data_IF_914100971075
#
_entry.id   IF_914100971075
#
_cell.length_a   1.000
_cell.length_b   1.000
_cell.length_c   1.000
_cell.angle_alpha   90.00
_cell.angle_beta   90.00
_cell.angle_gamma   90.00
#
_symmetry.space_group_name_H-M   'P 1'
#
loop_
_entity.id
_entity.type
_entity.pdbx_description
1 polymer ?
#
# COMPACT_ATOMS: atom_id res chain seq x y z
N UNK A 1 13.20 42.55 -55.61
CA UNK A 1 13.21 44.18 -56.46
C UNK A 1 14.09 45.06 -55.67
N UNK A 2 15.26 44.29 -56.70
CA UNK A 2 16.26 46.10 -57.03
C UNK A 2 16.42 47.14 -56.32
N UNK A 3 18.13 47.06 -55.99
CA UNK A 3 18.38 48.57 -55.98
C UNK A 3 18.40 49.33 -55.26
N UNK A 4 19.80 50.37 -54.91
CA UNK A 4 20.80 50.49 -55.50
C UNK A 4 22.20 51.28 -54.97
N UNK A 5 23.75 51.35 -55.37
CA UNK A 5 24.04 52.41 -54.54
C UNK A 5 25.14 52.93 -53.76
N UNK A 6 26.63 52.48 -54.37
CA UNK A 6 27.52 52.96 -55.18
C UNK A 6 28.17 54.18 -53.58
N UNK A 7 29.38 53.68 -53.87
CA UNK A 7 30.74 54.52 -54.21
C UNK A 7 30.94 55.90 -52.57
N UNK A 8 32.25 56.24 -52.98
CA UNK A 8 33.44 55.84 -52.89
C UNK A 8 34.51 56.91 -52.26
N UNK A 9 35.33 56.45 -51.89
CA UNK A 9 36.90 56.98 -52.57
C UNK A 9 37.93 57.50 -51.67
N UNK A 10 39.40 57.04 -51.99
CA UNK A 10 40.58 57.33 -51.79
C UNK A 10 41.23 57.61 -50.71
N UNK A 11 42.34 57.24 -49.89
CA UNK A 11 43.58 57.49 -50.67
C UNK A 11 44.41 56.54 -50.09
N UNK A 12 45.34 56.13 -51.10
CA UNK A 12 46.95 55.93 -50.89
C UNK A 12 48.07 56.13 -49.86
N UNK A 13 48.83 55.44 -49.06
CA UNK A 13 50.45 55.48 -48.88
C UNK A 13 50.54 54.08 -48.73
N UNK A 14 51.91 53.76 -49.47
CA UNK A 14 52.60 53.41 -49.75
C UNK A 14 53.37 52.66 -48.49
N UNK A 15 53.59 51.15 -48.67
CA UNK A 15 55.08 49.79 -48.61
C UNK A 15 55.54 50.26 -46.68
N UNK A 16 55.81 48.96 -46.47
CA UNK A 16 56.54 48.51 -45.38
C UNK A 16 56.15 46.63 -45.52
N UNK A 17 56.80 45.51 -46.21
CA UNK A 17 56.83 44.72 -45.81
C UNK A 17 57.19 43.94 -44.39
N UNK A 18 56.20 43.36 -43.67
CA UNK A 18 56.47 42.58 -42.65
C UNK A 18 55.88 41.23 -43.18
N UNK A 19 56.69 40.38 -42.92
CA UNK A 19 56.35 38.80 -42.73
C UNK A 19 55.85 38.33 -41.47
N UNK A 20 54.43 37.77 -41.51
CA UNK A 20 53.85 36.95 -40.46
C UNK A 20 54.81 36.18 -39.45
N UNK A 21 55.04 35.97 -38.59
CA UNK A 21 55.20 34.83 -37.51
C UNK A 21 54.15 33.45 -38.02
N UNK A 22 55.51 31.68 -37.94
CA UNK A 22 54.85 30.87 -38.20
C UNK A 22 53.43 30.48 -37.13
N UNK A 23 52.32 30.43 -37.59
CA UNK A 23 50.89 29.92 -36.92
C UNK A 23 51.07 28.44 -36.49
N UNK A 24 51.29 28.70 -35.46
CA UNK A 24 50.62 27.74 -34.08
C UNK A 24 49.61 27.17 -34.07
N UNK A 25 49.37 26.04 -34.95
CA UNK A 25 47.68 25.08 -34.90
C UNK A 25 47.50 24.66 -33.57
N UNK A 26 46.42 25.57 -32.86
CA UNK A 26 45.66 25.03 -31.79
C UNK A 26 45.40 23.77 -32.31
N UNK A 27 45.46 22.67 -31.21
CA UNK A 27 44.76 21.39 -31.67
C UNK A 27 43.44 21.82 -31.47
N UNK A 28 42.45 21.44 -32.98
CA UNK A 28 40.98 21.17 -32.64
C UNK A 28 40.96 20.14 -31.49
N UNK A 29 39.69 20.38 -30.65
CA UNK A 29 39.42 19.05 -29.95
C UNK A 29 38.31 18.63 -30.36
N UNK A 30 38.34 17.32 -30.72
CA UNK A 30 37.23 16.61 -31.09
C UNK A 30 35.85 16.68 -30.04
N UNK A 31 34.77 17.28 -31.03
CA UNK A 31 33.73 17.55 -29.90
C UNK A 31 32.89 16.50 -29.86
N UNK A 32 32.94 14.86 -30.08
CA UNK A 32 32.04 13.85 -29.96
C UNK A 32 32.76 13.22 -29.69
N UNK A 33 33.75 12.87 -28.61
CA UNK A 33 33.95 11.64 -27.22
C UNK A 33 33.45 11.98 -26.18
N UNK A 34 32.25 11.83 -26.09
CA UNK A 34 31.90 11.44 -24.81
C UNK A 34 31.88 10.08 -24.37
N UNK A 35 32.70 9.92 -22.90
CA UNK A 35 33.05 9.30 -22.51
C UNK A 35 32.55 8.75 -21.60
N UNK A 36 32.02 7.14 -21.52
CA UNK A 36 31.40 5.77 -20.35
C UNK A 36 31.44 7.36 -18.91
N UNK A 37 32.38 7.63 -18.66
CA UNK A 37 32.83 8.31 -17.47
C UNK A 37 31.87 9.55 -17.61
N UNK A 38 31.43 10.05 -18.03
CA UNK A 38 31.18 11.75 -18.21
C UNK A 38 29.39 11.82 -18.09
N UNK A 39 28.88 10.61 -18.16
CA UNK A 39 27.64 10.21 -17.98
C UNK A 39 27.02 10.93 -16.63
N UNK A 40 25.61 11.52 -16.08
CA UNK A 40 25.22 11.33 -14.74
C UNK A 40 25.56 9.97 -13.96
N UNK A 41 26.07 10.33 -13.00
CA UNK A 41 25.82 9.20 -11.79
C UNK A 41 24.78 7.77 -12.11
N UNK A 42 23.38 8.40 -11.85
CA UNK A 42 22.29 7.58 -12.10
C UNK A 42 22.36 6.30 -13.08
N UNK A 43 22.80 7.00 -14.47
CA UNK A 43 22.63 6.19 -15.45
C UNK A 43 24.24 4.66 -15.14
N UNK A 44 24.94 5.67 -14.68
CA UNK A 44 26.03 4.50 -13.91
C UNK A 44 25.28 3.41 -13.33
N UNK A 45 24.71 3.69 -11.96
CA UNK A 45 23.89 2.90 -11.24
C UNK A 45 23.46 1.98 -12.42
N UNK A 46 22.15 2.61 -12.87
CA UNK A 46 21.14 1.96 -14.12
C UNK A 46 22.41 0.72 -14.58
N UNK A 47 22.83 1.26 -15.43
CA UNK A 47 23.93 -0.14 -16.57
C UNK A 47 24.86 -0.42 -15.38
N UNK A 48 25.23 -0.33 -14.61
CA UNK A 48 25.91 -1.29 -13.18
C UNK A 48 24.77 -1.99 -12.74
N UNK A 49 23.46 -1.73 -12.24
CA UNK A 49 22.33 -3.13 -12.08
C UNK A 49 21.90 -4.03 -12.98
N UNK A 50 22.27 -3.64 -14.39
CA UNK A 50 21.60 -4.66 -15.10
C UNK A 50 23.24 -5.69 -15.31
N UNK A 51 24.22 -6.01 -15.47
CA UNK A 51 25.16 -6.52 -14.79
C UNK A 51 25.26 -7.86 -14.01
N UNK A 52 25.66 -8.64 -14.43
CA UNK A 52 25.87 -10.11 -13.61
C UNK A 52 27.05 -9.76 -12.36
N UNK A 53 26.51 -10.35 -11.35
CA UNK A 53 27.41 -10.19 -9.85
C UNK A 53 28.91 -9.98 -10.41
N UNK A 54 29.34 -10.92 -11.34
CA UNK A 54 30.49 -10.83 -11.37
C UNK A 54 31.24 -10.43 -12.10
N UNK A 55 30.46 -9.38 -13.05
CA UNK A 55 30.86 -8.25 -14.30
C UNK A 55 30.48 -7.14 -13.60
N UNK A 56 29.59 -7.21 -12.44
CA UNK A 56 29.71 -6.07 -11.86
C UNK A 56 30.26 -5.87 -11.01
N UNK A 57 31.37 -6.96 -9.79
CA UNK A 57 32.52 -6.28 -9.23
C UNK A 57 33.52 -6.39 -10.16
N UNK A 58 33.75 -6.60 -11.01
CA UNK A 58 35.10 -6.36 -12.21
C UNK A 58 34.44 -4.81 -12.54
N UNK A 59 33.86 -4.78 -12.84
CA UNK A 59 34.16 -3.37 -13.51
C UNK A 59 33.90 -2.55 -12.13
N UNK A 60 33.65 -2.48 -10.95
CA UNK A 60 34.50 -2.04 -10.20
C UNK A 60 35.59 -1.61 -9.63
N UNK A 61 36.04 -2.89 -10.18
CA UNK A 61 37.57 -2.76 -9.73
C UNK A 61 38.47 -2.41 -11.59
N UNK A 62 38.21 -1.91 -12.19
CA UNK A 62 38.45 -1.08 -13.21
C UNK A 62 38.77 0.07 -13.18
N UNK A 63 38.40 0.93 -12.14
CA UNK A 63 38.65 2.49 -12.05
C UNK A 63 37.96 3.03 -10.71
N UNK A 64 38.49 3.87 -10.70
CA UNK A 64 37.86 4.64 -9.05
C UNK A 64 36.49 5.16 -8.85
N UNK A 65 36.11 5.82 -10.20
CA UNK A 65 34.54 6.22 -10.62
C UNK A 65 33.77 5.23 -10.42
N UNK A 66 33.38 3.77 -11.03
CA UNK A 66 32.79 2.73 -10.68
C UNK A 66 33.12 2.26 -9.66
N UNK A 67 34.20 2.62 -9.25
CA UNK A 67 34.28 1.82 -7.49
C UNK A 67 33.63 2.60 -6.84
N UNK A 68 33.67 4.03 -6.79
CA UNK A 68 32.80 4.96 -6.32
C UNK A 68 31.34 4.99 -6.55
N UNK A 69 31.19 4.52 -7.67
CA UNK A 69 29.55 4.36 -8.02
C UNK A 69 28.90 3.03 -7.58
N UNK A 70 29.91 2.07 -7.13
CA UNK A 70 29.46 0.78 -6.42
C UNK A 70 29.32 1.00 -4.96
N UNK A 71 30.55 1.62 -4.35
CA UNK A 71 30.39 1.65 -2.73
C UNK A 71 29.37 2.22 -2.00
N UNK A 72 29.16 3.54 -2.82
CA UNK A 72 28.17 4.98 -2.86
C UNK A 72 26.67 4.18 -3.31
N UNK A 73 26.44 3.20 -3.49
CA UNK A 73 24.82 2.40 -3.77
C UNK A 73 24.57 1.43 -2.98
N UNK A 74 23.15 1.87 -2.28
CA UNK A 74 22.91 0.35 -1.76
C UNK A 74 21.85 -0.80 -2.79
N UNK A 75 21.78 -0.01 -3.56
CA UNK A 75 21.37 -0.95 -4.65
C UNK A 75 22.13 -1.82 -5.07
N UNK A 76 23.68 -1.32 -5.52
CA UNK A 76 24.59 -2.43 -6.09
C UNK A 76 24.98 -3.14 -4.49
N UNK A 77 24.91 -3.02 -3.69
CA UNK A 77 25.56 -3.65 -2.64
C UNK A 77 25.03 -4.31 -2.44
N UNK A 78 23.57 -4.24 -2.08
CA UNK A 78 22.49 -5.30 -2.79
C UNK A 78 22.45 -6.20 -3.10
N UNK A 79 22.58 -6.34 -4.54
CA UNK A 79 22.71 -7.47 -5.25
C UNK A 79 23.96 -8.40 -4.96
N UNK A 80 25.03 -7.76 -4.61
CA UNK A 80 26.30 -8.31 -4.09
C UNK A 80 25.72 -9.20 -3.29
N UNK A 81 25.13 -8.87 -2.05
CA UNK A 81 24.76 -9.12 -0.84
C UNK A 81 23.44 -10.38 -1.29
N UNK A 82 23.06 -10.16 -1.88
CA UNK A 82 21.89 -11.77 -2.42
C UNK A 82 22.54 -12.59 -2.93
N UNK A 83 23.71 -11.96 -3.99
CA UNK A 83 24.31 -13.48 -4.55
C UNK A 83 25.25 -13.87 -3.49
N UNK A 84 26.29 -13.27 -2.84
CA UNK A 84 26.80 -13.91 -1.66
C UNK A 84 26.15 -14.72 -0.76
N UNK A 85 24.89 -14.67 -0.58
CA UNK A 85 23.92 -15.40 0.39
C UNK A 85 23.25 -16.06 -0.84
N UNK A 86 23.28 -16.72 -1.94
CA UNK A 86 22.94 -17.37 -2.48
C UNK A 86 21.48 -17.31 -3.01
N UNK A 87 21.21 -16.27 -2.74
CA UNK A 87 19.81 -15.43 -3.24
C UNK A 87 19.99 -14.50 -4.82
N UNK A 88 19.02 -14.51 -5.68
CA UNK A 88 18.41 -13.78 -6.71
C UNK A 88 18.23 -12.33 -6.88
N UNK A 89 18.49 -11.24 -7.18
CA UNK A 89 17.94 -9.94 -7.15
C UNK A 89 16.50 -10.19 -8.53
N UNK A 90 15.33 -9.95 -8.17
CA UNK A 90 14.25 -10.36 -9.30
C UNK A 90 13.59 -9.12 -9.46
N UNK A 91 14.85 -7.65 -9.28
CA UNK A 91 14.13 -6.67 -9.64
C UNK A 91 14.12 -6.57 -11.33
N UNK A 92 12.55 -6.57 -11.38
CA UNK A 92 12.60 -5.94 -13.14
C UNK A 92 13.04 -7.10 -14.18
N UNK A 93 13.43 -8.06 -14.01
CA UNK A 93 13.51 -9.22 -14.94
C UNK A 93 13.25 -10.43 -14.75
N UNK A 94 11.84 -10.84 -14.80
CA UNK A 94 11.59 -12.60 -14.73
C UNK A 94 12.60 -13.31 -15.61
N UNK A 95 13.38 -13.79 -14.79
CA UNK A 95 14.01 -15.17 -15.12
C UNK A 95 13.16 -16.50 -14.74
N UNK A 96 13.05 -16.79 -15.75
CA UNK A 96 12.87 -18.27 -15.62
C UNK A 96 12.65 -19.50 -14.51
N UNK A 97 12.33 -18.75 -13.55
CA UNK A 97 11.57 -19.42 -12.53
C UNK A 97 9.91 -19.31 -12.47
N UNK A 98 9.23 -20.95 -12.82
CA UNK A 98 7.82 -20.44 -13.10
C UNK A 98 7.30 -20.25 -11.72
N UNK A 99 7.48 -19.18 -11.04
CA UNK A 99 7.14 -19.02 -9.64
C UNK A 99 6.88 -17.00 -10.08
N UNK A 100 5.65 -16.50 -9.51
CA UNK A 100 5.79 -15.06 -9.46
C UNK A 100 5.09 -14.67 -7.97
N UNK A 101 5.96 -13.92 -7.35
CA UNK A 101 5.82 -13.87 -6.58
C UNK A 101 4.86 -12.60 -6.48
N UNK A 102 3.87 -12.29 -5.54
CA UNK A 102 2.84 -11.64 -5.15
C UNK A 102 2.64 -9.96 -4.27
N UNK A 103 2.39 -10.95 -3.30
CA UNK A 103 2.20 -10.29 -2.37
C UNK A 103 2.94 -10.63 -0.66
N UNK A 104 3.47 -9.93 0.39
CA UNK A 104 3.50 -10.44 1.59
C UNK A 104 3.17 -10.12 3.08
N UNK A 105 3.02 -10.86 4.00
CA UNK A 105 2.40 -10.45 5.17
C UNK A 105 3.73 -10.78 6.35
N UNK A 106 3.86 -9.87 7.37
CA UNK A 106 4.64 -10.77 9.01
C UNK A 106 4.06 -10.54 10.57
N UNK A 107 4.22 -11.60 10.92
CA UNK A 107 3.36 -11.14 12.50
C UNK A 107 4.86 -11.67 13.08
N UNK A 108 5.66 -10.57 13.65
CA UNK A 108 7.19 -11.11 14.10
C UNK A 108 6.61 -11.71 15.52
N UNK A 109 5.47 -11.42 16.00
CA UNK A 109 5.16 -11.64 17.32
C UNK A 109 4.79 -13.23 17.69
N UNK A 110 4.67 -14.15 16.24
CA UNK A 110 4.48 -15.68 16.00
C UNK A 110 5.93 -15.75 15.44
N UNK A 111 6.50 -15.67 15.08
CA UNK A 111 7.99 -15.50 13.69
C UNK A 111 7.19 -15.96 12.44
N UNK A 112 6.79 -15.84 12.16
CA UNK A 112 6.12 -15.55 10.85
C UNK A 112 6.07 -14.68 9.54
N UNK A 113 6.15 -15.60 8.72
CA UNK A 113 6.63 -14.33 7.46
C UNK A 113 5.23 -15.33 6.13
N UNK A 114 4.37 -14.44 5.73
CA UNK A 114 3.79 -15.19 4.96
C UNK A 114 3.78 -14.54 3.49
N UNK A 115 4.17 -15.55 2.56
CA UNK A 115 4.24 -15.26 1.10
C UNK A 115 2.88 -15.72 0.10
N UNK A 116 2.10 -14.69 -1.09
CA UNK A 116 1.56 -15.13 -1.30
C UNK A 116 2.23 -15.50 -3.23
N UNK A 117 2.12 -16.39 -3.93
CA UNK A 117 2.89 -16.68 -4.69
C UNK A 117 2.31 -17.27 -5.90
N UNK A 118 2.11 -16.76 -7.04
CA UNK A 118 1.52 -17.15 -7.99
C UNK A 118 2.40 -18.18 -8.84
N UNK A 119 2.00 -19.63 -9.14
CA UNK A 119 2.54 -20.71 -9.62
C UNK A 119 1.96 -21.12 -11.16
N UNK A 120 1.46 -20.45 -11.47
CA UNK A 120 0.83 -21.02 -13.10
C UNK A 120 1.48 -21.65 -13.93
N UNK A 121 1.42 -21.74 -14.84
CA UNK A 121 2.62 -22.22 -15.82
C UNK A 121 2.20 -21.22 -17.04
N UNK A 122 3.53 -20.73 -17.66
CA UNK A 122 3.95 -20.02 -18.50
C UNK A 122 4.07 -20.84 -20.40
N UNK A 123 3.03 -20.58 -21.16
CA UNK A 123 2.33 -18.83 -21.90
C UNK A 123 0.81 -19.41 -21.18
N UNK A 124 0.47 -18.26 -21.01
CA UNK A 124 -1.02 -18.30 -20.80
C UNK A 124 -2.06 -18.61 -21.52
N UNK A 125 -2.91 -20.02 -22.05
CA UNK A 125 -3.86 -20.44 -22.89
C UNK A 125 -4.79 -19.52 -22.17
N UNK A 126 -5.77 -18.99 -22.66
CA UNK A 126 -6.76 -17.74 -22.34
C UNK A 126 -8.23 -18.57 -21.78
N UNK A 127 -7.49 -19.59 -20.91
CA UNK A 127 -8.54 -20.73 -20.02
C UNK A 127 -8.37 -21.48 -18.71
N UNK A 128 -6.70 -20.71 -18.53
CA UNK A 128 -6.49 -21.75 -17.42
C UNK A 128 -6.39 -21.00 -16.05
N UNK A 129 -6.86 -21.54 -15.41
CA UNK A 129 -7.14 -20.90 -13.85
C UNK A 129 -6.02 -20.73 -13.08
N UNK A 130 -5.85 -19.45 -12.12
CA UNK A 130 -4.67 -19.35 -11.77
C UNK A 130 -4.40 -20.33 -10.62
N UNK A 131 -3.50 -20.89 -10.44
CA UNK A 131 -3.08 -21.36 -9.18
C UNK A 131 -2.17 -20.73 -8.42
N UNK A 132 -2.45 -20.86 -6.96
CA UNK A 132 -1.80 -19.32 -6.21
C UNK A 132 -1.52 -20.80 -4.32
N UNK A 133 -0.09 -20.54 -4.24
CA UNK A 133 0.58 -20.96 -3.06
C UNK A 133 0.82 -19.84 -2.29
N UNK A 134 0.32 -20.28 -1.25
CA UNK A 134 0.66 -19.19 0.52
C UNK A 134 1.53 -20.35 1.02
N UNK A 135 2.89 -19.69 0.99
CA UNK A 135 3.45 -19.83 1.77
C UNK A 135 3.94 -19.38 3.53
N UNK A 136 3.93 -20.10 4.14
CA UNK A 136 4.15 -19.48 5.49
C UNK A 136 5.40 -20.12 6.23
N UNK A 137 6.37 -19.26 6.51
CA UNK A 137 7.92 -19.41 6.92
C UNK A 137 8.02 -18.86 8.04
N UNK A 138 8.82 -19.37 9.11
CA UNK A 138 9.85 -18.52 10.55
C UNK A 138 10.30 -17.28 9.40
N UNK A 139 10.53 -16.29 10.28
CA UNK A 139 11.33 -15.15 10.13
C UNK A 139 12.72 -15.61 10.44
N UNK A 140 12.77 -16.43 11.61
CA UNK A 140 14.33 -16.51 12.09
C UNK A 140 14.89 -17.61 11.20
N UNK A 141 14.23 -18.58 10.82
CA UNK A 141 15.19 -19.56 10.02
C UNK A 141 14.50 -19.68 8.19
N UNK A 142 13.99 -18.72 8.36
CA UNK A 142 13.21 -18.99 6.71
C UNK A 142 12.67 -20.44 6.18
N UNK A 143 12.37 -21.17 7.29
CA UNK A 143 11.97 -22.70 7.24
C UNK A 143 10.34 -22.74 7.22
N UNK A 144 9.81 -23.89 7.01
CA UNK A 144 8.01 -24.11 7.07
C UNK A 144 7.47 -23.95 8.68
N UNK A 145 6.95 -23.11 8.95
CA UNK A 145 6.38 -22.56 10.14
C UNK A 145 5.81 -23.84 10.22
N UNK A 146 6.28 -24.42 12.06
CA UNK A 146 6.06 -25.65 12.99
C UNK A 146 4.16 -25.50 13.12
N UNK A 147 3.72 -24.13 13.21
CA UNK A 147 2.51 -24.49 13.59
C UNK A 147 1.37 -24.71 11.97
N UNK A 148 2.22 -23.93 11.02
CA UNK A 148 1.34 -24.27 9.98
C UNK A 148 0.40 -25.60 9.48
N UNK A 149 -0.69 -26.12 9.43
CA UNK A 149 -1.18 -27.35 9.14
C UNK A 149 -0.81 -27.63 7.63
N UNK A 150 -0.78 -26.81 7.23
CA UNK A 150 -0.53 -27.12 5.59
C UNK A 150 0.73 -26.10 4.88
N UNK A 151 1.70 -26.35 4.98
CA UNK A 151 2.90 -25.43 3.57
C UNK A 151 3.05 -25.91 2.40
N UNK A 152 2.67 -25.38 1.08
CA UNK A 152 1.95 -24.53 1.09
C UNK A 152 0.26 -24.66 1.23
N UNK A 153 -0.17 -23.35 1.97
CA UNK A 153 -1.66 -23.38 1.58
C UNK A 153 -1.98 -22.89 -0.15
N UNK A 154 -2.74 -24.17 -0.79
CA UNK A 154 -3.06 -24.07 -2.43
C UNK A 154 -4.82 -23.57 -2.48
N UNK A 155 -4.79 -22.83 -3.38
CA UNK A 155 -6.19 -22.36 -4.10
C UNK A 155 -5.81 -21.94 -5.17
N UNK A 156 -7.39 -22.52 -5.96
CA UNK A 156 -7.35 -21.75 -7.25
C UNK A 156 -8.34 -20.83 -7.72
N UNK A 157 -7.65 -19.80 -8.09
CA UNK A 157 -9.08 -18.63 -8.44
C UNK A 157 -9.85 -18.79 -10.06
N UNK A 158 -10.46 -18.90 -10.33
CA UNK A 158 -11.07 -19.46 -11.67
C UNK A 158 -11.20 -18.17 -11.94
N UNK A 159 -10.94 -18.66 -13.52
CA UNK A 159 -10.65 -16.93 -14.33
C UNK A 159 -11.92 -17.28 -15.35
N UNK A 160 -12.84 -16.26 -16.19
CA UNK A 160 -13.18 -16.25 -17.28
C UNK A 160 -11.74 -15.84 -18.42
N UNK A 161 -12.51 -15.84 -19.52
CA UNK A 161 -11.20 -15.86 -20.79
C UNK A 161 -10.38 -14.22 -20.70
N UNK A 162 -11.08 -13.43 -20.13
CA UNK A 162 -10.52 -12.52 -20.70
C UNK A 162 -9.91 -11.72 -19.26
N UNK A 163 -10.35 -12.18 -18.51
CA UNK A 163 -9.74 -11.44 -16.73
C UNK A 163 -8.43 -11.74 -16.13
N UNK A 164 -7.61 -10.65 -15.99
CA UNK A 164 -6.77 -10.43 -15.27
C UNK A 164 -6.40 -10.33 -13.91
N UNK A 165 -5.59 -10.94 -13.49
CA UNK A 165 -5.35 -10.49 -12.02
C UNK A 165 -4.69 -8.42 -11.88
N UNK A 166 -5.20 -8.41 -11.26
CA UNK A 166 -5.23 -6.52 -11.06
C UNK A 166 -5.07 -6.47 -9.68
N UNK A 167 -5.29 -6.73 -8.51
CA UNK A 167 -4.65 -6.87 -7.31
C UNK A 167 -4.61 -8.21 -6.65
N UNK A 168 -3.42 -8.29 -5.64
CA UNK A 168 -3.92 -9.26 -4.58
C UNK A 168 -3.26 -8.04 -3.21
N UNK A 169 -3.84 -9.07 -2.05
CA UNK A 169 -3.98 -8.71 -1.20
C UNK A 169 -3.85 -9.82 0.05
N UNK A 170 -2.72 -9.66 0.98
CA UNK A 170 -2.82 -10.54 1.99
C UNK A 170 -2.81 -9.98 3.87
N UNK A 171 -3.66 -10.33 4.53
CA UNK A 171 -4.03 -9.80 5.81
C UNK A 171 -3.47 -11.23 6.76
N UNK A 172 -2.70 -10.71 7.84
CA UNK A 172 -2.72 -11.75 9.34
C UNK A 172 -3.47 -11.23 10.24
N UNK A 173 -4.53 -11.92 10.87
CA UNK A 173 -5.34 -11.61 12.27
C UNK A 173 -4.64 -13.27 13.03
N UNK A 174 -3.95 -12.81 13.90
CA UNK A 174 -3.90 -13.52 14.84
C UNK A 174 -3.65 -15.25 14.19
N UNK A 175 -4.41 -16.23 14.14
CA UNK A 175 -4.53 -17.43 13.74
C UNK A 175 -5.13 -17.73 12.46
N UNK A 176 -6.02 -16.19 11.70
CA UNK A 176 -6.33 -15.83 10.13
C UNK A 176 -5.71 -15.68 9.72
N UNK A 177 -5.86 -16.27 8.22
CA UNK A 177 -5.59 -15.49 6.60
C UNK A 177 -6.06 -15.13 6.19
N UNK A 178 -6.23 -14.01 5.32
CA UNK A 178 -6.94 -13.06 4.22
C UNK A 178 -6.01 -13.26 3.55
N UNK A 179 -7.13 -13.85 2.52
CA UNK A 179 -6.69 -13.62 0.75
C UNK A 179 -7.41 -12.81 0.08
N UNK A 180 -6.86 -11.28 -0.42
CA UNK A 180 -7.97 -11.40 -1.38
C UNK A 180 -7.34 -11.29 -2.60
N UNK A 181 -7.77 -11.57 -3.94
CA UNK A 181 -7.40 -11.27 -5.23
C UNK A 181 -8.45 -10.73 -6.28
N UNK A 182 -8.57 -9.74 -6.94
CA UNK A 182 -9.27 -8.98 -7.65
C UNK A 182 -8.61 -9.06 -9.45
N UNK A 183 -9.54 -10.03 -9.50
CA UNK A 183 -9.44 -10.55 -11.17
C UNK A 183 -10.36 -9.22 -12.21
N UNK A 184 -9.49 -8.59 -13.38
CA UNK A 184 -9.92 -7.85 -13.99
C UNK A 184 -10.71 -8.03 -15.13
N UNK A 185 -11.50 -8.04 -16.35
CA UNK A 185 -11.47 -7.87 -17.74
C UNK A 185 -11.17 -6.08 -17.90
N UNK A 186 -9.87 -6.29 -18.67
CA UNK A 186 -9.29 -4.91 -18.86
C UNK A 186 -10.28 -4.00 -20.37
N UNK A 187 -11.05 -4.94 -20.78
CA UNK A 187 -12.09 -4.00 -22.01
C UNK A 187 -13.18 -3.81 -21.44
N UNK A 188 -13.79 -4.51 -20.77
CA UNK A 188 -15.14 -4.11 -19.60
C UNK A 188 -15.26 -3.69 -18.07
N UNK A 189 -13.92 -2.95 -17.63
CA UNK A 189 -13.65 -3.36 -16.40
C UNK A 189 -14.48 -3.60 -15.20
N UNK A 190 -15.07 -4.96 -15.75
CA UNK A 190 -15.79 -5.87 -14.86
C UNK A 190 -14.61 -6.66 -13.98
N UNK A 191 -14.93 -6.51 -12.56
CA UNK A 191 -13.63 -6.86 -11.57
C UNK A 191 -14.67 -8.26 -11.03
N UNK A 192 -14.00 -9.06 -10.66
CA UNK A 192 -14.60 -10.27 -10.05
C UNK A 192 -13.46 -10.29 -8.64
N UNK A 193 -14.01 -10.30 -7.30
CA UNK A 193 -13.33 -10.22 -5.86
C UNK A 193 -13.01 -12.17 -5.78
N UNK A 194 -12.10 -12.65 -5.25
CA UNK A 194 -11.66 -13.51 -4.73
C UNK A 194 -11.12 -13.34 -3.06
N UNK A 195 -12.20 -13.77 -2.29
CA UNK A 195 -11.54 -13.67 -0.92
C UNK A 195 -11.82 -15.34 -0.21
N UNK A 196 -10.52 -15.07 0.26
CA UNK A 196 -10.41 -16.54 0.90
C UNK A 196 -9.80 -16.25 2.53
N UNK A 197 -10.38 -17.01 3.26
CA UNK A 197 -10.20 -17.03 4.73
C UNK A 197 -10.31 -18.13 5.34
N UNK A 198 -8.93 -18.34 5.59
CA UNK A 198 -8.12 -19.62 6.45
C UNK A 198 -8.04 -19.23 8.16
N UNK A 199 -8.50 -20.15 8.71
CA UNK A 199 -7.36 -20.18 9.77
C UNK A 199 -6.19 -21.17 9.30
N UNK A 200 -4.75 -20.89 9.69
CA UNK A 200 -3.44 -21.10 8.97
C UNK A 200 -2.98 -22.30 10.04
N UNK A 201 -3.01 -22.20 11.15
CA UNK A 201 -3.08 -23.42 12.28
C UNK A 201 -3.81 -24.80 11.90
N UNK A 202 -4.74 -24.60 11.46
CA UNK A 202 -6.07 -26.36 10.85
C UNK A 202 -6.24 -26.41 9.68
N UNK A 203 -5.66 -25.27 8.95
CA UNK A 203 -5.91 -25.25 7.26
C UNK A 203 -7.23 -25.36 7.11
N UNK A 204 -8.32 -24.85 8.07
CA UNK A 204 -9.60 -24.35 7.61
C UNK A 204 -10.24 -23.75 7.15
N UNK A 205 -10.77 -24.00 5.60
CA UNK A 205 -11.61 -22.66 5.27
C UNK A 205 -12.82 -22.01 6.25
N UNK A 206 -12.48 -20.69 6.74
CA UNK A 206 -13.42 -19.61 7.31
C UNK A 206 -14.33 -19.20 6.02
N UNK A 207 -13.93 -18.67 5.02
CA UNK A 207 -14.66 -17.77 4.08
C UNK A 207 -14.15 -18.42 2.55
N UNK A 208 -14.93 -18.97 1.92
CA UNK A 208 -14.19 -18.58 0.34
C UNK A 208 -15.18 -18.41 -0.55
N UNK A 209 -15.46 -17.26 -1.08
CA UNK A 209 -16.18 -16.60 -2.21
C UNK A 209 -16.17 -16.91 -3.21
N UNK A 210 -14.51 -17.55 -3.75
CA UNK A 210 -14.43 -18.15 -5.43
C UNK A 210 -15.73 -19.34 -5.47
N UNK A 211 -15.54 -19.82 -4.49
CA UNK A 211 -16.84 -21.05 -4.65
C UNK A 211 -18.06 -21.26 -4.15
N UNK A 212 -18.52 -19.83 -3.75
CA UNK A 212 -19.88 -19.39 -2.79
C UNK A 212 -20.41 -18.09 -3.74
N UNK A 213 -21.47 -18.26 -4.30
CA UNK A 213 -22.36 -17.01 -4.59
C UNK A 213 -22.91 -16.20 -3.04
N UNK A 214 -22.08 -15.62 -2.34
CA UNK A 214 -22.07 -14.77 -1.33
C UNK A 214 -22.98 -13.39 -2.02
N UNK A 215 -24.24 -12.89 -1.85
CA UNK A 215 -24.90 -12.17 -2.11
C UNK A 215 -24.25 -10.72 -1.14
N UNK A 216 -23.05 -10.57 -1.94
CA UNK A 216 -22.69 -9.49 -1.15
C UNK A 216 -22.89 -7.90 -2.14
N UNK A 217 -23.15 -6.80 -1.13
CA UNK A 217 -23.72 -5.42 -1.36
C UNK A 217 -23.28 -5.52 -3.01
N UNK A 218 -24.23 -4.94 -3.83
CA UNK A 218 -23.59 -5.22 -5.23
C UNK A 218 -22.67 -4.11 -5.52
N UNK A 219 -21.59 -5.24 -5.96
CA UNK A 219 -20.09 -4.72 -5.26
C UNK A 219 -19.92 -3.42 -6.25
N UNK A 220 -19.36 -2.87 -5.67
CA UNK A 220 -18.06 -2.00 -6.73
C UNK A 220 -16.98 -2.70 -7.49
N UNK A 221 -16.83 -2.71 -8.73
CA UNK A 221 -15.94 -3.39 -9.36
C UNK A 221 -14.60 -3.78 -8.58
N UNK A 222 -14.48 -3.04 -7.65
CA UNK A 222 -13.26 -2.91 -5.92
C UNK A 222 -13.49 -3.06 -4.92
N UNK A 223 -14.50 -4.07 -4.67
CA UNK A 223 -14.63 -4.63 -3.36
C UNK A 223 -13.39 -4.63 -2.62
N UNK A 224 -12.76 -4.17 -1.32
CA UNK A 224 -11.94 -3.77 -0.64
C UNK A 224 -12.13 -4.76 0.65
N UNK A 225 -11.64 -5.30 1.05
CA UNK A 225 -11.57 -6.07 2.94
C UNK A 225 -10.72 -6.03 3.48
N UNK A 226 -10.69 -5.67 4.61
CA UNK A 226 -10.21 -5.89 5.99
C UNK A 226 -10.30 -6.87 7.01
N UNK A 227 -9.67 -7.10 7.75
CA UNK A 227 -10.21 -7.80 8.93
C UNK A 227 -9.83 -6.89 10.15
N UNK A 228 -11.08 -6.78 10.86
CA UNK A 228 -11.11 -6.38 12.08
C UNK A 228 -10.30 -7.12 13.19
N UNK A 229 -10.99 -8.64 13.45
CA UNK A 229 -9.94 -9.17 14.12
C UNK A 229 -10.53 -10.86 13.53
N UNK A 230 -10.13 -12.24 14.48
CA UNK A 230 -10.66 -13.30 13.88
C UNK A 230 -11.74 -13.75 13.69
N UNK A 231 -12.86 -12.99 13.69
CA UNK A 231 -14.28 -13.32 13.80
C UNK A 231 -14.96 -12.09 13.26
N UNK A 232 -14.52 -10.70 13.22
CA UNK A 232 -15.38 -9.71 12.38
C UNK A 232 -14.20 -9.36 10.93
N UNK A 233 -14.95 -8.29 10.19
CA UNK A 233 -14.80 -7.93 8.78
C UNK A 233 -14.79 -6.87 8.49
N UNK A 234 -14.44 -6.08 7.44
CA UNK A 234 -15.36 -4.82 6.88
C UNK A 234 -15.20 -5.38 5.20
N UNK A 235 -16.13 -5.09 4.58
CA UNK A 235 -16.71 -4.96 3.17
C UNK A 235 -16.15 -3.56 2.87
N UNK A 236 -16.16 -2.96 1.61
CA UNK A 236 -16.18 -1.67 1.62
C UNK A 236 -17.00 -1.35 0.41
N UNK A 237 -17.83 -1.13 -0.10
CA UNK A 237 -19.13 -0.76 -1.11
C UNK A 237 -18.85 1.07 -0.98
N UNK A 238 -18.66 0.65 -2.82
CA UNK A 238 -18.46 2.25 -3.56
C UNK A 238 -19.83 2.52 -3.96
N UNK A 239 -20.76 1.88 -3.54
CA UNK A 239 -22.64 2.92 -3.56
C UNK A 239 -22.97 4.15 -2.88
N UNK A 240 -23.11 4.86 -3.47
CA UNK A 240 -23.43 6.02 -3.44
C UNK A 240 -22.14 7.07 -2.64
N UNK A 241 -22.01 7.47 -1.63
CA UNK A 241 -20.42 7.85 -1.36
C UNK A 241 -19.47 7.19 -0.98
N UNK A 242 -20.03 5.94 -0.52
CA UNK A 242 -19.19 4.83 -0.29
C UNK A 242 -19.67 4.44 1.21
N UNK A 243 -19.45 3.09 1.56
CA UNK A 243 -19.70 2.80 2.96
C UNK A 243 -18.41 1.78 3.46
N UNK A 244 -18.40 1.56 5.19
CA UNK A 244 -18.08 0.18 5.24
C UNK A 244 -19.08 -0.18 5.68
N UNK A 245 -19.26 -1.79 5.55
CA UNK A 245 -20.10 -2.85 5.86
C UNK A 245 -19.62 -3.91 6.61
N UNK A 246 -19.41 -3.75 7.97
CA UNK A 246 -18.98 -4.51 9.42
C UNK A 246 -19.70 -5.67 9.00
N UNK A 247 -18.84 -6.98 9.28
CA UNK A 247 -19.58 -8.00 8.82
C UNK A 247 -18.90 -9.36 10.33
N UNK A 248 -19.82 -9.91 10.43
CA UNK A 248 -19.09 -11.40 11.15
C UNK A 248 -18.99 -12.42 10.28
N UNK A 249 -17.86 -13.51 10.42
CA UNK A 249 -17.53 -14.35 10.26
C UNK A 249 -18.50 -15.52 10.73
N UNK A 250 -19.03 -16.43 9.97
CA UNK A 250 -19.73 -17.37 10.61
C UNK A 250 -19.49 -18.43 9.53
N UNK A 251 -18.62 -19.48 10.28
CA UNK A 251 -18.63 -20.61 8.94
C UNK A 251 -19.74 -21.40 9.54
N UNK A 252 -20.19 -21.45 10.37
CA UNK A 252 -21.34 -22.48 10.44
C UNK A 252 -22.62 -21.68 9.93
N UNK A 253 -23.20 -20.59 9.20
CA UNK A 253 -24.21 -20.03 9.06
C UNK A 253 -23.83 -20.27 7.41
N UNK A 254 -25.12 -19.85 7.05
CA UNK A 254 -25.46 -19.98 5.43
C UNK A 254 -26.59 -18.52 5.28
N UNK A 255 -25.64 -17.12 4.83
CA UNK A 255 -24.39 -17.07 4.23
C UNK A 255 -23.73 -17.15 4.94
N UNK A 256 -22.29 -17.46 5.11
CA UNK A 256 -20.83 -17.77 5.96
C UNK A 256 -20.46 -16.19 6.68
N UNK A 257 -21.27 -15.28 6.07
CA UNK A 257 -20.77 -13.80 6.40
C UNK A 257 -22.04 -12.61 6.34
N UNK A 258 -22.57 -12.52 8.32
CA UNK A 258 -23.54 -11.75 9.18
C UNK A 258 -22.99 -10.31 8.66
N UNK A 259 -23.70 -9.74 7.88
CA UNK A 259 -24.01 -8.08 7.96
C UNK A 259 -24.32 -7.72 9.53
N UNK A 260 -23.82 -6.85 10.33
CA UNK A 260 -24.15 -6.26 11.18
C UNK A 260 -24.66 -4.40 11.38
N UNK A 261 -23.56 -3.71 10.12
CA UNK A 261 -23.83 -2.43 10.10
C UNK A 261 -22.74 -2.00 8.99
N UNK A 262 -23.68 -0.79 8.69
CA UNK A 262 -23.37 -0.12 7.59
C UNK A 262 -22.65 1.39 8.04
N UNK A 263 -21.30 1.79 7.73
CA UNK A 263 -21.21 3.06 8.24
C UNK A 263 -20.64 3.86 6.83
N UNK A 264 -21.20 4.78 6.83
CA UNK A 264 -21.13 5.88 5.65
C UNK A 264 -20.20 6.28 5.63
N UNK A 265 -19.24 6.96 4.34
CA UNK A 265 -18.23 7.58 4.03
C UNK A 265 -18.80 8.93 4.14
N UNK A 266 -18.23 9.78 4.13
CA UNK A 266 -18.01 11.64 4.50
C UNK A 266 -19.16 11.91 2.46
N UNK A 267 -20.26 12.23 2.57
CA UNK A 267 -21.13 12.91 1.51
C UNK A 267 -20.20 13.72 0.31
N UNK A 268 -20.48 13.26 -0.47
CA UNK A 268 -19.88 14.10 -1.76
C UNK A 268 -20.71 15.29 -2.27
N UNK A 269 -20.17 16.35 -3.52
CA UNK A 269 -20.86 16.97 -3.80
C UNK A 269 -21.83 16.27 -5.24
N UNK A 270 -22.40 17.02 -5.85
CA UNK A 270 -23.39 16.31 -6.61
C UNK A 270 -22.65 15.90 -8.05
N UNK A 271 -21.74 16.92 -7.89
CA UNK A 271 -20.55 16.70 -9.17
C UNK A 271 -19.27 15.67 -8.98
N UNK A 272 -19.07 15.05 -7.87
CA UNK A 272 -17.76 14.86 -7.16
C UNK A 272 -18.76 12.91 -6.61
N UNK A 273 -18.04 12.07 -7.96
CA UNK A 273 -17.96 11.16 -7.04
C UNK A 273 -17.12 9.99 -6.94
N UNK A 274 -17.25 9.12 -5.91
CA UNK A 274 -16.09 8.12 -5.66
C UNK A 274 -15.98 7.11 -6.40
N UNK A 275 -14.85 7.27 -7.22
CA UNK A 275 -14.06 6.12 -7.96
C UNK A 275 -13.63 5.18 -7.54
N UNK A 276 -12.85 5.29 -6.42
CA UNK A 276 -11.89 4.29 -6.39
C UNK A 276 -11.71 4.08 -4.21
N UNK A 277 -12.02 3.24 -3.36
CA UNK A 277 -11.67 3.55 -1.96
C UNK A 277 -10.42 2.27 -1.74
N UNK A 278 -9.19 2.49 -1.11
CA UNK A 278 -8.37 1.15 -0.88
C UNK A 278 -8.17 1.32 1.00
N UNK A 279 -8.73 0.46 1.49
CA UNK A 279 -8.60 0.10 2.84
C UNK A 279 -7.28 -0.76 2.91
N UNK A 280 -6.56 -0.57 4.16
CA UNK A 280 -5.45 -1.06 4.46
C UNK A 280 -4.90 -0.87 6.63
N UNK A 281 -5.05 -1.83 6.93
CA UNK A 281 -4.07 -1.99 8.29
C UNK A 281 -3.00 -2.61 8.65
N UNK A 282 -2.23 -2.46 9.54
CA UNK A 282 -0.80 -3.23 9.50
C UNK A 282 -1.63 -5.25 9.99
N UNK A 283 -0.60 -5.56 10.36
CA UNK A 283 -1.06 -7.12 10.75
C UNK A 283 -1.85 -6.75 12.23
N UNK A 284 -2.35 -7.85 12.77
CA UNK A 284 -2.95 -7.95 14.07
C UNK A 284 -2.51 -9.45 14.90
N UNK A 285 -1.24 -8.93 15.59
CA UNK A 285 -0.39 -9.88 16.27
C UNK A 285 -1.18 -10.86 17.07
N UNK A 286 -0.46 -11.96 16.70
CA UNK A 286 -1.13 -13.00 18.20
C UNK A 286 -1.03 -13.23 19.14
N UNK A 287 0.13 -13.72 19.54
CA UNK A 287 0.89 -13.55 20.81
C UNK A 287 2.14 -12.86 21.40
N UNK A 288 1.85 -11.56 21.32
CA UNK A 288 2.86 -10.28 21.52
C UNK A 288 3.22 -10.59 23.00
N UNK A 289 4.28 -10.59 23.66
CA UNK A 289 4.69 -11.12 24.94
C UNK A 289 3.87 -9.94 25.88
N UNK A 290 3.36 -9.99 27.20
CA UNK A 290 3.26 -8.81 27.55
C UNK A 290 4.04 -7.95 27.98
N UNK A 291 4.05 -6.92 27.60
CA UNK A 291 5.48 -5.65 27.77
C UNK A 291 6.19 -5.70 27.02
N UNK A 292 5.76 -6.34 25.96
CA UNK A 292 6.82 -5.87 25.06
C UNK A 292 6.82 -4.27 24.51
N UNK A 293 7.81 -3.44 24.45
CA UNK A 293 7.49 -2.30 24.26
C UNK A 293 7.08 -1.74 22.50
N UNK A 294 6.16 -1.10 22.51
CA UNK A 294 5.59 -0.57 21.12
C UNK A 294 4.73 -1.61 20.64
N UNK A 295 4.24 -2.53 21.78
CA UNK A 295 2.90 -3.29 21.69
C UNK A 295 1.76 -2.42 21.46
N UNK A 296 1.07 -2.34 20.40
CA UNK A 296 -0.33 -1.75 20.04
C UNK A 296 -1.88 -2.63 20.58
N UNK A 297 -2.23 -1.90 21.16
CA UNK A 297 -3.70 -2.55 22.17
C UNK A 297 -4.46 -2.94 20.33
N UNK A 298 -5.26 -4.16 20.41
CA UNK A 298 -6.06 -4.51 19.12
C UNK A 298 -6.91 -3.16 18.93
N UNK A 299 -7.18 -2.24 20.00
CA UNK A 299 -8.33 -1.34 19.77
C UNK A 299 -7.88 0.18 19.70
N UNK A 300 -6.45 0.19 19.67
CA UNK A 300 -5.87 0.99 19.02
C UNK A 300 -4.76 1.16 17.43
N UNK A 301 -5.27 -0.50 17.29
CA UNK A 301 -4.50 -0.40 15.66
C UNK A 301 -5.51 0.72 14.50
N UNK A 302 -4.99 1.48 14.20
CA UNK A 302 -5.14 2.06 12.52
C UNK A 302 -5.58 1.63 11.42
N UNK A 303 -6.68 2.09 11.15
CA UNK A 303 -7.24 1.47 9.84
C UNK A 303 -7.05 3.22 8.76
N UNK A 304 -6.95 2.52 7.52
CA UNK A 304 -6.54 3.56 6.52
C UNK A 304 -7.32 3.52 5.13
N UNK A 305 -7.96 4.50 4.97
CA UNK A 305 -8.84 4.16 3.93
C UNK A 305 -8.06 5.84 2.84
N UNK A 306 -7.89 5.13 1.65
CA UNK A 306 -7.46 6.09 0.52
C UNK A 306 -8.63 6.19 -0.26
N UNK A 307 -9.10 7.40 -0.33
CA UNK A 307 -10.41 7.85 -1.00
C UNK A 307 -9.83 8.70 -2.30
N UNK A 308 -10.49 7.46 -3.60
CA UNK A 308 -10.37 8.43 -5.15
C UNK A 308 -11.69 8.82 -5.30
N UNK A 309 -11.43 10.55 -6.15
CA UNK A 309 -12.77 10.88 -6.22
C UNK A 309 -12.67 11.40 -7.67
N UNK A 310 -13.65 11.18 -8.68
CA UNK A 310 -13.72 11.60 -10.08
C UNK A 310 -14.70 13.12 -9.86
N UNK A 311 -14.29 13.67 -10.97
CA UNK A 311 -16.03 14.82 -11.48
C UNK A 311 -15.80 14.71 -12.74
N UNK A 312 -16.87 13.90 -13.52
CA UNK A 312 -17.19 13.13 -14.73
C UNK A 312 -17.32 14.74 -15.70
N UNK A 313 -17.63 16.02 -15.00
CA UNK A 313 -17.51 17.43 -16.02
C UNK A 313 -16.56 17.87 -16.25
N UNK A 314 -14.88 17.40 -15.54
CA UNK A 314 -14.01 17.83 -15.99
C UNK A 314 -13.18 16.61 -16.93
N UNK A 315 -12.31 17.07 -17.41
CA UNK A 315 -11.13 16.70 -18.59
C UNK A 315 -10.69 15.11 -17.33
N UNK A 316 -10.03 14.21 -18.14
CA UNK A 316 -9.49 12.80 -17.34
C UNK A 316 -8.87 13.47 -16.58
N UNK A 317 -7.45 14.51 -17.43
CA UNK A 317 -6.22 14.93 -16.92
C UNK A 317 -6.43 16.24 -15.87
N UNK A 318 -7.78 16.55 -15.21
CA UNK A 318 -7.78 17.74 -14.69
C UNK A 318 -7.75 17.06 -13.01
N UNK A 319 -7.14 16.34 -12.68
CA UNK A 319 -6.60 16.06 -10.78
C UNK A 319 -7.55 15.35 -10.38
N UNK A 320 -7.95 13.62 -10.73
CA UNK A 320 -8.20 12.82 -9.75
C UNK A 320 -7.59 13.81 -8.06
N UNK A 321 -8.94 13.58 -7.43
CA UNK A 321 -8.63 14.27 -5.56
C UNK A 321 -7.95 12.76 -4.95
N UNK A 322 -7.31 12.94 -4.03
CA UNK A 322 -7.18 11.90 -3.48
C UNK A 322 -7.88 12.24 -1.57
N UNK A 323 -7.84 11.18 -0.77
CA UNK A 323 -8.27 12.02 0.54
C UNK A 323 -7.70 10.58 1.01
N UNK A 324 -6.87 10.65 2.38
CA UNK A 324 -6.67 9.95 3.48
C UNK A 324 -7.51 9.86 4.89
N UNK A 325 -8.17 8.95 4.88
CA UNK A 325 -8.73 8.78 6.75
C UNK A 325 -7.85 7.79 7.10
N UNK A 326 -7.88 8.39 8.66
CA UNK A 326 -6.84 7.55 9.36
C UNK A 326 -7.95 7.01 10.85
N UNK A 327 -8.52 5.77 10.75
CA UNK A 327 -9.75 5.61 11.52
C UNK A 327 -8.62 4.52 13.07
N UNK A 328 -9.42 4.62 14.10
CA UNK A 328 -8.81 3.94 15.18
C UNK A 328 -9.48 2.79 15.27
N UNK A 329 -9.27 1.70 15.43
CA UNK A 329 -9.83 0.38 15.10
C UNK A 329 -11.40 -0.05 16.39
N UNK A 330 -10.98 0.81 17.63
CA UNK A 330 -12.06 0.47 18.47
C UNK A 330 -13.13 1.53 17.96
N UNK A 331 -13.12 2.15 16.91
CA UNK A 331 -14.77 3.03 16.53
C UNK A 331 -15.84 1.99 15.85
N UNK A 332 -14.95 1.21 15.34
CA UNK A 332 -15.70 -0.12 14.60
C UNK A 332 -16.42 -1.38 15.44
N UNK A 333 -15.01 -1.41 16.33
CA UNK A 333 -15.13 -2.15 17.56
C UNK A 333 -16.39 -2.01 18.55
N UNK A 334 -16.93 -0.82 18.17
CA UNK A 334 -18.12 -0.51 19.40
C UNK A 334 -19.42 -0.60 18.60
N UNK A 335 -19.40 -0.87 17.25
CA UNK A 335 -20.72 -1.73 16.49
C UNK A 335 -20.41 -2.76 16.03
N UNK A 336 -19.22 -3.48 15.38
CA UNK A 336 -19.34 -4.63 15.74
C UNK A 336 -19.17 -5.61 16.77
N UNK A 337 -19.11 -5.50 17.75
CA UNK A 337 -19.13 -6.66 19.38
C UNK A 337 -20.38 -5.95 19.85
N UNK A 338 -20.89 -4.90 19.76
CA UNK A 338 -22.54 -4.31 20.36
C UNK A 338 -23.51 -5.75 20.45
N UNK A 339 -23.89 -6.58 21.14
CA UNK A 339 -24.56 -7.52 21.71
C UNK A 339 -25.64 -7.64 20.60
N UNK A 340 -25.28 -8.54 19.56
CA UNK A 340 -26.27 -9.11 18.31
C UNK A 340 -26.97 -10.07 19.00
N UNK A 341 -28.41 -9.20 19.22
CA UNK A 341 -29.57 -10.34 19.94
C UNK A 341 -29.95 -10.81 17.80
N UNK A 342 -30.00 -12.33 17.99
CA UNK A 342 -30.40 -12.93 17.21
C UNK A 342 -31.54 -12.17 16.11
N UNK A 343 -31.75 -11.91 15.05
CA UNK A 343 -32.10 -11.54 13.83
C UNK A 343 -32.60 -9.73 14.31
N UNK A 344 -31.85 -8.54 14.82
CA UNK A 344 -31.30 -7.42 15.11
C UNK A 344 -31.11 -7.37 13.13
N UNK A 345 -31.74 -6.34 12.28
CA UNK A 345 -31.48 -5.60 11.04
C UNK A 345 -30.38 -4.96 11.27
N UNK A 346 -29.35 -4.94 10.17
CA UNK A 346 -28.16 -4.44 9.92
C UNK A 346 -28.12 -2.59 10.36
N UNK A 347 -27.57 -2.40 11.15
CA UNK A 347 -27.50 -0.69 11.63
C UNK A 347 -26.75 0.40 11.01
N UNK A 348 -27.80 1.27 10.22
CA UNK A 348 -26.83 2.48 9.38
C UNK A 348 -26.57 3.19 9.94
N UNK A 349 -25.15 3.48 9.65
CA UNK A 349 -25.09 5.00 11.00
C UNK A 349 -23.96 5.74 9.73
N UNK A 350 -25.23 7.40 9.80
CA UNK A 350 -24.66 8.02 8.84
C UNK A 350 -22.71 8.83 9.21
N UNK A 351 -22.53 9.10 8.31
CA UNK A 351 -20.49 10.04 8.74
C UNK A 351 -21.21 11.10 9.76
N UNK A 352 -21.93 11.69 9.82
CA UNK A 352 -21.95 12.89 10.81
C UNK A 352 -21.87 12.12 12.29
N UNK A 353 -22.19 11.00 12.51
CA UNK A 353 -22.46 10.07 13.82
C UNK A 353 -21.15 9.44 14.44
N UNK A 354 -20.63 8.98 13.28
CA UNK A 354 -18.83 8.05 13.59
C UNK A 354 -18.40 8.88 13.38
N UNK A 355 -17.77 9.86 12.17
CA UNK A 355 -16.92 9.89 11.19
C UNK A 355 -16.10 10.99 11.88
N UNK A 356 -16.16 12.49 11.82
CA UNK A 356 -15.69 13.37 12.54
C UNK A 356 -15.12 13.50 13.91
N UNK A 357 -15.27 13.27 14.47
CA UNK A 357 -14.91 12.72 15.86
C UNK A 357 -13.66 12.02 16.00
N UNK A 358 -14.13 10.63 15.22
CA UNK A 358 -13.55 9.63 15.32
C UNK A 358 -12.12 9.65 13.84
N UNK A 359 -11.82 10.25 13.30
CA UNK A 359 -11.73 10.62 11.87
C UNK A 359 -10.57 11.16 11.94
N UNK A 360 -8.89 11.28 11.33
CA UNK A 360 -8.02 12.16 11.27
C UNK A 360 -7.90 12.39 9.62
N UNK A 361 -8.12 13.27 8.72
CA UNK A 361 -8.38 13.47 7.11
C UNK A 361 -7.10 14.02 6.62
N UNK A 362 -6.04 13.34 5.91
CA UNK A 362 -4.97 14.02 5.72
C UNK A 362 -5.24 14.23 4.19
N UNK A 363 -4.63 15.51 3.84
CA UNK A 363 -4.61 15.86 1.96
C UNK A 363 -3.36 15.39 1.64
N UNK A 364 -3.14 14.63 0.54
CA UNK A 364 -1.92 14.70 0.06
C UNK A 364 -1.43 15.74 -0.46
N UNK A 365 -0.78 16.34 0.04
CA UNK A 365 0.13 17.56 -1.07
C UNK A 365 0.98 17.01 -1.95
N UNK A 366 1.56 15.48 -2.02
CA UNK A 366 2.39 14.76 -2.97
C UNK A 366 2.22 13.24 -2.96
N UNK A 367 0.99 12.99 -2.45
CA UNK A 367 1.05 11.54 -3.15
C UNK A 367 0.76 11.13 -4.51
N UNK A 368 1.91 10.81 -5.07
CA UNK A 368 1.48 9.93 -6.14
C UNK A 368 1.05 8.76 -6.24
N UNK A 369 0.23 8.03 -6.75
CA UNK A 369 -0.69 7.02 -6.98
C UNK A 369 -0.05 6.33 -7.10
N UNK A 370 1.33 5.82 -7.73
CA UNK A 370 2.24 4.45 -8.69
C UNK A 370 3.47 4.68 -7.10
N UNK A 371 3.07 4.91 -6.49
CA UNK A 371 4.62 5.03 -5.91
C UNK A 371 4.40 3.85 -4.42
N UNK A 372 3.27 4.04 -3.79
CA UNK A 372 2.85 3.02 -2.66
C UNK A 372 1.40 2.00 -3.06
N UNK A 373 2.15 1.07 -4.40
CA UNK A 373 1.24 -0.67 -4.18
C UNK A 373 1.51 -1.11 -3.25
N UNK A 374 2.74 -1.05 -2.39
CA UNK A 374 3.19 -1.89 -1.13
C UNK A 374 2.40 -1.55 -0.19
N UNK A 375 1.17 -2.50 0.67
CA UNK A 375 0.16 -2.15 1.39
C UNK A 375 1.02 -2.17 3.15
N UNK A 376 2.18 -1.63 3.12
CA UNK A 376 3.05 -2.00 4.88
C UNK A 376 3.62 -0.75 5.31
N UNK A 377 2.84 0.22 5.05
CA UNK A 377 3.06 1.67 5.67
C UNK A 377 2.58 2.00 6.64
N UNK A 378 1.29 1.00 7.47
CA UNK A 378 0.67 1.26 8.38
C UNK A 378 1.13 0.26 9.28
N UNK A 379 1.36 0.85 10.96
CA UNK A 379 1.20 -0.35 11.77
C UNK A 379 1.36 0.15 13.03
N UNK A 380 0.35 -0.63 13.53
CA UNK A 380 -0.11 -0.30 15.35
C UNK A 380 -0.78 1.31 15.00
N UNK A 381 -0.45 1.89 15.63
CA UNK A 381 -0.62 3.56 15.93
C UNK A 381 0.01 4.18 15.19
N UNK A 382 1.20 4.04 13.86
CA UNK A 382 1.89 4.81 13.25
C UNK A 382 1.52 4.48 11.23
N UNK A 383 2.15 5.86 10.81
CA UNK A 383 2.35 5.44 9.66
C UNK A 383 3.41 6.04 9.13
N UNK A 384 4.02 5.50 8.37
CA UNK A 384 5.75 5.90 7.24
C UNK A 384 5.26 5.89 5.85
N UNK A 385 5.56 7.03 5.27
CA UNK A 385 5.45 7.76 4.53
C UNK A 385 6.90 8.56 4.01
N UNK A 386 6.91 8.48 2.15
CA UNK A 386 7.73 9.51 1.66
C UNK A 386 6.80 10.24 1.31
N UNK A 387 7.26 11.75 1.07
CA UNK A 387 6.44 12.71 0.62
C UNK A 387 7.00 12.96 -0.98
N UNK A 388 7.88 12.43 -1.16
CA UNK A 388 8.26 12.37 -2.94
C UNK A 388 8.96 11.31 -2.58
N UNK A 389 8.63 10.63 -3.89
CA UNK A 389 9.68 8.98 -4.68
C UNK A 389 10.99 9.35 -4.34
N UNK A 390 11.60 10.49 -4.60
CA UNK A 390 12.99 11.16 -5.10
C UNK A 390 13.25 11.49 -4.01
N UNK A 391 13.02 11.92 -2.70
CA UNK A 391 12.90 12.15 -0.97
C UNK A 391 13.26 11.19 -0.07
N UNK A 392 14.93 11.57 -0.11
CA UNK A 392 15.50 10.59 1.07
C UNK A 392 14.88 10.73 2.32
N UNK A 393 14.02 11.93 2.99
CA UNK A 393 13.26 12.12 3.96
C UNK A 393 11.96 11.07 4.13
N UNK A 394 11.55 10.11 5.29
CA UNK A 394 10.63 9.39 5.42
C UNK A 394 10.05 10.06 6.85
N UNK A 395 8.73 10.10 6.32
CA UNK A 395 7.63 10.94 7.36
C UNK A 395 7.36 9.57 8.15
N UNK A 396 6.90 10.50 9.57
CA UNK A 396 5.83 9.36 10.51
C UNK A 396 5.14 9.96 11.09
N UNK A 397 3.50 9.68 10.59
CA UNK A 397 2.26 10.06 11.49
C UNK A 397 2.57 9.10 12.83
N UNK A 398 2.31 9.91 13.93
CA UNK A 398 1.90 9.01 15.02
C UNK A 398 0.43 9.25 15.75
N UNK A 399 -0.22 8.75 15.80
CA UNK A 399 -1.92 8.88 16.30
C UNK A 399 -1.63 8.19 17.68
N UNK A 400 -0.32 8.00 18.43
CA UNK A 400 -0.33 7.53 20.10
C UNK A 400 -1.16 8.75 21.23
N UNK A 401 -2.62 8.53 21.04
CA UNK A 401 -2.34 10.01 21.89
C UNK A 401 -1.91 10.12 23.34
N UNK A 402 -1.21 9.11 24.12
CA UNK A 402 -0.45 8.85 25.30
C UNK A 402 0.97 9.76 24.92
N UNK A 403 1.35 9.98 23.89
CA UNK A 403 2.58 10.63 23.82
C UNK A 403 2.10 12.25 23.66
N UNK A 404 1.22 12.46 23.52
CA UNK A 404 0.30 13.85 23.21
C UNK A 404 0.28 14.77 24.58
N UNK A 405 0.16 13.38 25.70
CA UNK A 405 -0.43 14.39 26.87
C UNK A 405 0.76 13.90 28.10
N UNK A 406 1.80 13.44 27.74
CA UNK A 406 2.86 13.31 28.50
C UNK A 406 3.90 14.59 27.75
N UNK A 407 3.80 14.65 26.36
CA UNK A 407 4.25 15.78 25.69
C UNK A 407 3.85 17.47 27.01
N UNK A 408 2.42 17.50 27.13
CA UNK A 408 2.17 18.44 27.34
C UNK A 408 2.33 18.83 29.10
N UNK A 409 2.54 17.87 29.47
CA UNK A 409 2.80 17.99 30.92
C UNK A 409 1.55 18.64 31.73
N UNK A 410 0.23 18.13 31.26
CA UNK A 410 -0.74 18.12 31.93
C UNK A 410 -1.64 16.83 32.66
N UNK A 411 -1.73 16.35 33.31
CA UNK A 411 -2.49 15.19 33.76
C UNK A 411 -4.42 16.28 34.05
N UNK A 412 -4.92 15.24 33.42
CA UNK A 412 -6.44 15.93 34.05
C UNK A 412 -6.79 15.08 34.89
N UNK A 413 -6.51 15.92 36.60
CA UNK A 413 -7.49 15.09 37.61
C UNK A 413 -8.98 15.06 37.28
N UNK A 414 -9.93 13.98 37.45
CA UNK A 414 -10.99 13.49 37.24
C UNK A 414 -10.88 12.83 38.19
N UNK A 415 -11.11 13.05 39.62
CA UNK A 415 -11.95 11.93 40.47
C UNK A 415 -13.52 12.17 40.37
N UNK A 416 -14.05 10.94 40.16
CA UNK A 416 -15.09 10.19 40.04
C UNK A 416 -15.43 10.07 41.82
N UNK A 417 -16.13 11.02 42.22
CA UNK A 417 -16.94 10.26 43.73
C UNK A 417 -18.56 9.91 43.03
N UNK A 418 -18.64 8.81 43.66
CA UNK A 418 -19.37 7.70 44.13
C UNK A 418 -20.50 8.05 45.23
N UNK A 419 -21.62 8.55 44.87
CA UNK A 419 -22.61 8.20 46.07
C UNK A 419 -23.60 8.21 45.54
N UNK A 420 -24.57 6.83 45.08
CA UNK A 420 -25.72 6.28 45.25
C UNK A 420 -26.76 6.94 46.54
N UNK A 421 -27.72 7.41 46.87
CA UNK A 421 -29.34 6.63 47.25
C UNK A 421 -30.43 7.53 46.51
N UNK A 422 -31.34 7.17 46.68
CA UNK A 422 -33.12 7.13 45.68
C UNK A 422 -33.95 7.23 47.14
N UNK A 423 -35.18 7.06 46.88
CA UNK A 423 -36.24 8.02 46.21
C UNK A 423 -37.01 8.59 47.11
N UNK A 424 -38.35 9.33 46.60
CA UNK A 424 -39.84 9.60 47.04
C UNK A 424 -39.66 11.00 47.81
N UNK A 425 -40.75 11.82 47.39
CA UNK A 425 -41.97 12.21 47.67
C UNK A 425 -42.26 13.36 47.69
N UNK A 426 -43.82 13.80 47.25
CA UNK A 426 -44.80 14.87 46.83
C UNK A 426 -44.56 16.23 47.65
N UNK A 427 -44.83 17.34 46.62
CA UNK A 427 -45.55 18.17 47.68
C UNK A 427 -45.12 19.75 47.34
N UNK A 428 -46.01 20.10 46.35
CA UNK A 428 -46.64 21.76 46.81
C UNK A 428 -46.03 22.84 46.91
N UNK A 429 -45.75 23.75 45.99
CA UNK A 429 -46.14 25.19 46.82
C UNK A 429 -45.28 25.61 46.11
N UNK A 430 -45.12 27.12 45.39
CA UNK A 430 -45.46 28.57 45.01
C UNK A 430 -44.81 29.48 46.28
N UNK A 431 -43.90 30.68 45.37
CA UNK A 431 -43.54 32.01 46.04
C UNK A 431 -42.03 31.80 45.78
N UNK A 432 -41.15 32.62 45.06
CA UNK A 432 -41.76 34.56 44.43
C UNK A 432 -41.54 34.68 42.85
#
# INVERSE_FOLDING_TARGET
MDSQLMLSGSTIRSSASFLPPPTTTRPVVDPLKKKVLDIPRELHIEILSNLDVVSLVRCAMTCKTFYSVYKASSLLEYIVQLHLDGLKHTGTHITESHTRFQEFSMDPSQDMVVGLVDVSPLPQTDRDDCTYHVYIRTISSNTAHPRAAKNPLRFVVEKDREMSVFNAHIEIARDNLLVHICTCDMETDDCVPSVLIWNWTTAEAILDTSNVSVDLPNMSPWPEFGLLDSTFCYIISLNECGALWLCKLCPSCDPPIVHIATLHFPPTTPETEVYKIIGHAGPLEAHAPPNMPFMVNDDDRLHMFTMSYSNPLLDYRDKRRMLTLYVHQRVFSKYAFSELNPGHLPINIPWAEWGPENTRIVYPACFVPQVYEWTRFVHGQRVVFSPSPTSDIVDVLDFSLAAVLTATGALPTTSLSTSSESPMAMGLARRN
#
